data_IF_662627045358
#
_entry.id   IF_662627045358
#
_cell.length_a   1.000
_cell.length_b   1.000
_cell.length_c   1.000
_cell.angle_alpha   90.00
_cell.angle_beta   90.00
_cell.angle_gamma   90.00
#
_symmetry.space_group_name_H-M   'P 1'
#
loop_
_entity.id
_entity.type
_entity.pdbx_description
1 polymer ?
#
# COMPACT_ATOMS: atom_id res chain seq x y z
N UNK A 1 -9.28 13.48 -9.83
CA UNK A 1 -9.00 13.43 -9.48
C UNK A 1 -8.55 13.00 -8.82
N UNK A 2 -8.41 13.40 -8.39
CA UNK A 2 -7.33 13.10 -7.98
C UNK A 2 -7.45 12.69 -7.07
N UNK A 3 -7.11 12.49 -7.02
CA UNK A 3 -6.63 12.03 -6.38
C UNK A 3 -6.14 11.55 -5.90
N UNK A 4 -6.00 10.29 -5.64
CA UNK A 4 -4.55 9.64 -4.83
C UNK A 4 -3.75 9.66 -4.79
N UNK A 5 -3.31 11.21 -4.66
CA UNK A 5 -2.25 11.94 -4.31
C UNK A 5 -2.66 12.04 -2.86
N UNK A 6 -1.07 11.59 -2.41
CA UNK A 6 -0.82 12.05 -0.71
C UNK A 6 -1.00 13.27 -0.29
N UNK A 7 -1.82 13.83 -0.30
CA UNK A 7 -1.83 15.75 -0.21
C UNK A 7 -1.19 15.31 1.26
N UNK A 8 0.05 16.12 1.40
CA UNK A 8 0.37 16.24 3.11
C UNK A 8 1.54 15.84 3.02
N UNK A 9 1.70 14.94 2.18
CA UNK A 9 3.26 14.06 2.21
C UNK A 9 3.98 14.95 0.67
N UNK A 10 5.08 15.11 1.11
CA UNK A 10 6.42 16.22 0.51
C UNK A 10 7.28 15.24 -0.01
N UNK A 11 7.96 14.99 -1.18
CA UNK A 11 8.97 14.16 -1.97
C UNK A 11 9.52 13.16 -0.63
N UNK A 12 10.18 13.83 0.18
CA UNK A 12 11.12 13.59 0.99
C UNK A 12 10.32 12.66 2.12
N UNK A 13 9.37 13.14 2.66
CA UNK A 13 8.09 11.92 3.68
C UNK A 13 8.28 10.68 2.80
N UNK A 14 7.61 10.86 1.34
CA UNK A 14 6.98 10.09 0.72
C UNK A 14 8.61 8.45 0.28
N UNK A 15 9.50 9.29 0.18
CA UNK A 15 10.70 8.33 0.38
C UNK A 15 11.46 7.82 1.71
N UNK A 16 10.94 8.54 2.72
CA UNK A 16 10.96 7.95 3.75
C UNK A 16 10.26 6.97 4.48
N UNK A 17 8.48 7.32 4.02
CA UNK A 17 7.92 6.05 4.18
C UNK A 17 8.46 4.79 3.31
N UNK A 18 8.53 4.94 2.18
CA UNK A 18 8.82 4.03 1.68
C UNK A 18 10.02 2.92 1.97
N UNK A 19 10.99 3.83 2.01
CA UNK A 19 12.02 2.91 2.82
C UNK A 19 11.76 2.26 3.98
N UNK A 20 11.03 3.18 4.91
CA UNK A 20 10.52 2.18 6.11
C UNK A 20 10.02 1.04 5.66
N UNK A 21 8.88 0.60 4.98
CA UNK A 21 8.17 0.27 4.30
C UNK A 21 9.29 -1.26 4.17
N UNK A 22 9.96 -0.92 3.11
CA UNK A 22 10.78 -1.74 2.50
C UNK A 22 11.77 -2.52 3.77
N UNK A 23 12.81 -1.68 5.01
CA UNK A 23 13.53 -1.88 5.85
C UNK A 23 12.84 -2.96 6.47
N UNK A 24 11.35 -2.95 6.94
CA UNK A 24 10.71 -4.03 7.88
C UNK A 24 10.83 -4.92 7.23
N UNK A 25 10.86 -5.14 6.35
CA UNK A 25 10.39 -6.73 5.67
C UNK A 25 11.80 -6.81 4.89
N UNK A 26 12.93 -6.60 4.45
CA UNK A 26 13.87 -6.32 3.41
C UNK A 26 13.91 -7.82 2.36
N UNK A 27 13.24 -8.76 3.26
CA UNK A 27 13.41 -10.39 2.33
C UNK A 27 11.89 -9.93 1.13
N UNK A 28 11.06 -9.17 1.15
CA UNK A 28 10.17 -8.97 0.55
C UNK A 28 10.58 -8.38 -0.88
N UNK A 29 11.15 -7.68 -0.81
CA UNK A 29 11.30 -7.40 -2.40
C UNK A 29 12.25 -7.72 -2.93
N UNK A 30 13.02 -8.70 -2.52
CA UNK A 30 13.63 -10.13 -3.20
C UNK A 30 12.99 -11.31 -3.48
N UNK A 31 12.45 -11.60 -2.23
CA UNK A 31 11.30 -13.00 -2.27
C UNK A 31 10.28 -12.63 -3.09
N UNK A 32 9.47 -11.75 -3.25
CA UNK A 32 8.63 -10.95 -3.88
C UNK A 32 7.99 -9.98 -4.53
N UNK A 33 8.73 -10.36 -5.93
CA UNK A 33 9.04 -8.91 -6.92
C UNK A 33 7.75 -8.69 -7.02
N UNK A 34 6.53 -9.34 -6.99
CA UNK A 34 4.99 -8.27 -6.95
C UNK A 34 4.38 -7.82 -5.69
N UNK A 35 5.38 -7.40 -5.00
CA UNK A 35 5.12 -7.13 -3.41
C UNK A 35 4.73 -5.84 -3.25
N UNK A 36 3.88 -4.92 -2.30
CA UNK A 36 3.48 -3.35 -2.11
C UNK A 36 3.68 -3.87 -0.79
N UNK A 37 3.89 -2.72 0.17
CA UNK A 37 3.47 -2.78 1.37
C UNK A 37 2.61 -1.84 2.15
N UNK A 38 1.79 -1.97 3.12
CA UNK A 38 0.58 -1.11 3.53
C UNK A 38 1.04 -0.42 4.77
N UNK A 39 1.05 0.44 5.44
CA UNK A 39 1.14 1.14 6.87
C UNK A 39 -0.23 1.71 6.81
N UNK A 40 -0.89 0.51 7.74
CA UNK A 40 -2.85 0.85 7.88
C UNK A 40 -2.71 1.77 9.43
N UNK A 41 -3.96 2.91 8.83
CA UNK A 41 -4.14 4.21 10.15
C UNK A 41 -5.29 3.53 10.70
N UNK A 42 -5.71 4.88 10.91
CA UNK A 42 -6.79 4.59 11.61
C UNK A 42 -7.96 5.91 11.09
N UNK A 43 -7.19 7.07 9.71
CA UNK A 43 -7.97 7.30 9.08
C UNK A 43 -7.15 7.55 7.72
N UNK A 44 -6.46 6.83 7.42
CA UNK A 44 -5.89 6.93 6.10
C UNK A 44 -4.49 5.59 6.18
N UNK A 45 -4.20 5.15 5.08
CA UNK A 45 -3.49 4.23 4.45
C UNK A 45 -2.36 4.57 3.70
N UNK A 46 -1.47 4.37 3.90
CA UNK A 46 0.05 4.99 3.03
C UNK A 46 0.37 3.33 2.28
N UNK A 47 0.55 3.36 1.12
CA UNK A 47 0.66 2.60 0.62
C UNK A 47 2.09 2.64 -0.90
N UNK A 48 2.87 1.67 -0.54
CA UNK A 48 4.22 1.71 -1.33
C UNK A 48 4.18 0.35 -2.40
N UNK A 49 4.40 1.01 -4.02
CA UNK A 49 5.12 -0.38 -4.66
C UNK A 49 6.30 -0.01 -5.15
N UNK A 50 7.23 -0.80 -5.85
CA UNK A 50 8.38 -0.79 -6.29
C UNK A 50 8.20 0.84 -7.48
N UNK A 51 9.25 1.48 -7.37
CA UNK A 51 9.16 2.71 -8.12
C UNK A 51 8.95 2.24 -9.99
N UNK A 52 9.51 0.81 -10.04
CA UNK A 52 9.66 0.85 -11.88
C UNK A 52 7.80 0.56 -11.78
N UNK A 53 6.70 0.24 -11.19
CA UNK A 53 5.39 0.37 -11.34
C UNK A 53 4.78 0.87 -11.44
N UNK A 54 5.43 2.13 -10.60
CA UNK A 54 4.52 3.42 -11.29
C UNK A 54 5.53 5.02 -10.61
N UNK A 55 5.35 5.74 -11.56
CA UNK A 55 6.43 6.95 -10.75
C UNK A 55 6.05 7.51 -9.56
N UNK A 56 4.70 7.68 -9.38
CA UNK A 56 4.19 7.60 -8.02
C UNK A 56 4.02 6.93 -7.46
N UNK A 57 5.22 6.15 -6.88
CA UNK A 57 5.09 4.68 -5.69
C UNK A 57 4.84 5.00 -4.52
N UNK A 58 4.59 5.43 -4.03
CA UNK A 58 4.19 6.23 -2.91
C UNK A 58 2.64 6.90 -2.64
N UNK A 59 1.65 6.12 -2.40
CA UNK A 59 0.10 7.04 -2.05
C UNK A 59 -0.38 6.66 -1.04
N UNK A 60 -1.51 7.72 -0.45
CA UNK A 60 -2.32 7.62 0.32
C UNK A 60 -3.61 7.38 0.09
N UNK A 61 -4.38 6.58 0.60
CA UNK A 61 -5.78 6.29 0.71
C UNK A 61 -6.10 6.41 2.00
N UNK A 62 -7.55 6.77 1.76
CA UNK A 62 -8.21 7.27 3.02
C UNK A 62 -9.26 5.90 3.34
N UNK A 63 -10.11 5.63 4.06
CA UNK A 63 -10.46 4.55 4.71
C UNK A 63 -11.67 4.25 4.51
N UNK A 64 -12.67 4.91 3.34
CA UNK A 64 -13.85 4.68 3.35
C UNK A 64 -13.96 3.87 2.09
N UNK A 65 -14.91 2.89 1.71
CA UNK A 65 -14.95 1.69 0.85
C UNK A 65 -14.78 1.48 -0.59
N UNK A 66 -15.02 3.10 -1.01
CA UNK A 66 -14.48 3.39 -2.00
C UNK A 66 -12.92 3.61 -2.40
N UNK A 67 -12.49 4.08 -1.44
CA UNK A 67 -10.86 4.72 -1.68
C UNK A 67 -10.32 3.07 -1.45
N UNK A 68 -10.82 1.93 -0.19
CA UNK A 68 -10.08 1.18 -0.40
C UNK A 68 -9.97 -0.12 -1.59
N UNK A 69 -11.05 -0.05 -2.64
CA UNK A 69 -11.42 -0.47 -3.92
C UNK A 69 -10.29 0.38 -4.55
N UNK A 70 -10.59 1.69 -4.68
CA UNK A 70 -9.42 2.59 -5.27
C UNK A 70 -7.74 1.74 -5.20
N UNK A 71 -7.57 1.53 -3.86
CA UNK A 71 -6.12 1.15 -3.97
C UNK A 71 -6.07 -0.17 -4.32
N UNK A 72 -6.69 -1.25 -4.37
CA UNK A 72 -7.21 -2.66 -4.43
C UNK A 72 -6.77 -2.20 -6.33
N UNK A 73 -8.02 -1.86 -6.83
CA UNK A 73 -7.57 -1.58 -8.26
C UNK A 73 -5.75 -1.09 -8.46
N UNK A 74 -5.49 -0.05 -7.57
CA UNK A 74 -4.06 0.33 -8.18
C UNK A 74 -3.05 0.08 -8.32
N UNK A 75 -3.66 -1.21 -6.94
CA UNK A 75 -2.21 -2.32 -6.76
C UNK A 75 -2.69 -3.33 -7.61
N UNK A 76 -3.55 -3.72 -8.45
CA UNK A 76 -3.92 -4.39 -9.88
C UNK A 76 -3.01 -4.24 -10.91
N UNK A 77 -3.33 -2.56 -11.08
CA UNK A 77 -2.55 -2.39 -12.46
C UNK A 77 -1.10 -2.20 -12.18
N UNK A 78 -0.51 -2.17 -10.36
CA UNK A 78 0.48 -2.53 -10.78
C UNK A 78 1.60 -3.47 -10.69
N UNK A 79 0.25 -4.37 -11.05
CA UNK A 79 1.06 -6.13 -10.92
C UNK A 79 1.40 -6.33 -9.76
N UNK A 80 1.04 -5.85 -8.96
CA UNK A 80 0.73 -6.52 -7.13
C UNK A 80 0.04 -7.88 -7.24
N UNK A 81 0.85 -8.51 -6.47
CA UNK A 81 0.05 -9.97 -6.09
C UNK A 81 -0.01 -10.40 -4.54
N UNK A 82 1.08 -9.51 -3.73
CA UNK A 82 1.49 -10.06 -2.48
C UNK A 82 1.58 -8.46 -2.00
N UNK A 83 0.99 -8.32 -0.85
CA UNK A 83 0.91 -7.26 -0.19
C UNK A 83 1.62 -7.50 1.53
N UNK A 84 2.71 -6.64 2.21
CA UNK A 84 2.86 -6.66 3.28
C UNK A 84 2.02 -5.98 4.45
N UNK A 85 1.80 -5.72 4.95
CA UNK A 85 0.95 -4.98 5.82
C UNK A 85 1.59 -4.96 7.50
N UNK A 86 1.09 -3.81 8.18
CA UNK A 86 1.64 -3.26 9.01
C UNK A 86 0.07 -2.30 9.66
N UNK A 87 0.04 -3.01 11.08
CA UNK A 87 -1.22 -2.04 11.35
C UNK A 87 -1.22 -2.00 13.12
N UNK A 88 -1.61 -1.42 13.64
CA UNK A 88 -1.47 -0.79 15.27
C UNK A 88 -2.53 -1.27 15.64
N UNK A 89 -3.79 -1.37 15.27
CA UNK A 89 -4.87 -1.64 15.71
C UNK A 89 -5.91 -2.30 14.75
N UNK A 90 -6.94 -2.45 14.60
CA UNK A 90 -7.81 -3.31 14.24
C UNK A 90 -8.40 -2.78 12.58
N UNK A 91 -7.55 -1.88 12.26
CA UNK A 91 -8.25 -0.61 10.65
C UNK A 91 -7.78 -1.76 9.20
N UNK A 92 -7.07 -2.93 9.75
CA UNK A 92 -6.90 -3.53 8.71
C UNK A 92 -7.32 -4.66 8.30
N UNK A 93 -8.92 -4.78 8.72
CA UNK A 93 -9.60 -6.15 8.84
C UNK A 93 -10.21 -5.92 7.49
N UNK A 94 -11.25 -3.95 7.11
CA UNK A 94 -11.81 -4.10 6.15
C UNK A 94 -10.75 -3.85 4.75
N UNK A 95 -9.31 -3.33 4.78
CA UNK A 95 -8.15 -3.50 3.67
C UNK A 95 -8.59 -4.94 3.43
N UNK A 96 -7.82 -5.71 4.64
CA UNK A 96 -7.99 -7.48 4.06
C UNK A 96 -8.60 -8.06 3.41
N UNK A 97 -10.09 -7.60 3.81
CA UNK A 97 -11.52 -8.38 3.20
C UNK A 97 -11.39 -7.86 1.82
N UNK A 98 -11.07 -7.03 1.39
CA UNK A 98 -11.35 -6.19 -0.19
C UNK A 98 -10.04 -7.10 -1.14
N UNK A 99 -8.64 -6.75 -0.09
CA UNK A 99 -7.69 -7.49 -0.61
C UNK A 99 -8.33 -8.55 -0.70
N UNK A 100 -8.30 -9.72 -0.26
CA UNK A 100 -8.54 -10.88 -0.21
C UNK A 100 -9.47 -11.40 -1.24
N UNK A 101 -10.45 -10.77 -1.15
CA UNK A 101 -11.61 -10.80 -2.26
C UNK A 101 -11.05 -10.48 -3.65
N UNK A 102 -9.81 -9.57 -3.95
CA UNK A 102 -9.55 -9.55 -5.26
C UNK A 102 -8.06 -10.46 -5.41
N UNK A 103 -8.34 -11.46 -4.67
CA UNK A 103 -7.26 -11.99 -4.80
C UNK A 103 -5.66 -11.64 -4.59
N UNK A 104 -5.95 -10.30 -3.66
CA UNK A 104 -4.11 -10.30 -3.24
C UNK A 104 -3.50 -10.72 -1.89
N UNK A 105 -2.76 -11.81 -2.44
CA UNK A 105 -2.36 -12.44 -0.76
C UNK A 105 -2.12 -11.48 0.14
N UNK A 106 -2.21 -11.16 1.39
CA UNK A 106 -1.36 -10.61 2.58
C UNK A 106 -0.89 -10.96 3.53
N UNK A 107 0.39 -10.49 3.70
CA UNK A 107 1.02 -10.98 4.75
C UNK A 107 1.68 -10.09 6.05
N UNK A 108 2.14 -10.92 6.78
CA UNK A 108 2.32 -9.67 8.10
C UNK A 108 3.48 -9.62 8.58
#
# INVERSE_FOLDING_TARGET
MVVARPTGLNRKQRKELARRLRVEDPGLEVMHPHAAGIDVGNSAHYVAVRPDRDPDSVRRFECFTADLHRLADWLQQCGVTTVAMQSTGVYWIPVYEILDARGLRSIW
#
